data_IF_317483351583
#
_entry.id   IF_317483351583
#
_cell.length_a   1.000
_cell.length_b   1.000
_cell.length_c   1.000
_cell.angle_alpha   90.00
_cell.angle_beta   90.00
_cell.angle_gamma   90.00
#
_symmetry.space_group_name_H-M   'P 1'
#
loop_
_entity.id
_entity.type
_entity.pdbx_description
1 polymer ?
#
# COMPACT_ATOMS: atom_id res chain seq x y z
N UNK A 1 -14.04 13.79 -51.13
CA UNK A 1 -13.89 15.05 -50.22
C UNK A 1 -15.07 15.49 -49.57
N UNK A 2 -15.21 14.69 -48.29
CA UNK A 2 -14.10 15.37 -47.18
C UNK A 2 -14.60 14.33 -45.92
N UNK A 3 -13.74 13.26 -45.96
CA UNK A 3 -13.03 13.39 -44.56
C UNK A 3 -13.58 13.69 -43.59
N UNK A 4 -14.21 13.55 -42.31
CA UNK A 4 -14.79 13.40 -41.37
C UNK A 4 -13.74 12.55 -39.89
N UNK A 5 -12.58 12.53 -40.19
CA UNK A 5 -11.30 12.02 -39.12
C UNK A 5 -10.81 12.99 -38.23
N UNK A 6 -11.77 12.97 -36.98
CA UNK A 6 -10.81 13.52 -36.08
C UNK A 6 -11.44 14.04 -34.88
N UNK A 7 -12.22 13.00 -33.93
CA UNK A 7 -12.27 12.91 -32.37
C UNK A 7 -12.51 12.01 -31.85
N UNK A 8 -11.40 11.50 -31.76
CA UNK A 8 -11.33 9.65 -30.99
C UNK A 8 -10.27 9.46 -30.18
N UNK A 9 -9.39 10.77 -30.06
CA UNK A 9 -7.69 10.27 -29.51
C UNK A 9 -7.50 10.79 -27.73
N UNK A 10 -8.21 11.85 -27.40
CA UNK A 10 -7.84 12.58 -26.26
C UNK A 10 -8.59 11.56 -25.06
N UNK A 11 -9.86 11.17 -24.97
CA UNK A 11 -10.66 10.92 -24.04
C UNK A 11 -10.38 9.13 -23.83
N UNK A 12 -9.93 8.38 -24.66
CA UNK A 12 -9.49 7.20 -24.67
C UNK A 12 -7.44 7.02 -24.06
N UNK A 13 -6.89 8.08 -24.53
CA UNK A 13 -5.43 8.30 -23.76
C UNK A 13 -5.62 8.75 -21.95
N UNK A 14 -6.88 9.77 -21.74
CA UNK A 14 -6.85 10.33 -20.26
C UNK A 14 -7.80 8.86 -19.51
N UNK A 15 -8.38 7.97 -20.18
CA UNK A 15 -8.69 6.99 -19.51
C UNK A 15 -7.87 5.91 -18.89
N UNK A 16 -6.83 5.52 -20.26
CA UNK A 16 -5.45 4.63 -19.47
C UNK A 16 -4.84 5.85 -18.85
N UNK A 17 -4.82 6.68 -18.59
CA UNK A 17 -4.09 8.08 -17.84
C UNK A 17 -4.62 7.83 -16.41
N UNK A 18 -5.75 7.18 -15.68
CA UNK A 18 -6.21 7.37 -14.93
C UNK A 18 -5.36 5.92 -13.85
N UNK A 19 -4.91 6.64 -12.74
CA UNK A 19 -4.04 5.99 -11.46
C UNK A 19 -5.32 4.45 -11.75
N UNK A 20 -4.77 3.39 -11.08
CA UNK A 20 -5.47 2.37 -10.74
C UNK A 20 -6.76 1.56 -11.88
N UNK A 21 -6.37 1.63 -12.89
CA UNK A 21 -7.57 1.10 -13.82
C UNK A 21 -6.94 -0.66 -13.90
N UNK A 22 -5.94 -0.91 -13.66
CA UNK A 22 -5.41 -2.33 -13.70
C UNK A 22 -4.99 -3.04 -12.36
N UNK A 23 -6.39 -2.72 -11.39
CA UNK A 23 -5.87 -3.42 -9.98
C UNK A 23 -7.03 -4.20 -10.02
N UNK A 24 -7.06 -5.40 -9.58
CA UNK A 24 -7.99 -6.57 -9.36
C UNK A 24 -9.33 -5.86 -8.33
N UNK A 25 -10.25 -6.07 -9.28
CA UNK A 25 -11.43 -5.15 -8.20
C UNK A 25 -11.74 -6.86 -7.61
N UNK A 26 -12.48 -6.64 -6.38
CA UNK A 26 -13.10 -7.74 -5.60
C UNK A 26 -14.56 -7.32 -5.20
N UNK A 27 -15.14 -8.62 -5.66
CA UNK A 27 -17.02 -8.40 -4.98
C UNK A 27 -16.73 -8.78 -3.12
N UNK A 28 -17.94 -8.13 -2.79
CA UNK A 28 -17.97 -8.59 -0.95
C UNK A 28 -17.37 -10.09 -0.52
N UNK A 29 -18.49 -10.93 -1.70
CA UNK A 29 -18.16 -12.17 -1.53
C UNK A 29 -16.98 -12.59 -1.35
N UNK A 30 -15.83 -12.13 -2.71
CA UNK A 30 -14.47 -12.65 -3.07
C UNK A 30 -13.78 -12.12 -1.53
N UNK A 31 -13.77 -10.89 -0.95
CA UNK A 31 -13.64 -10.57 0.25
C UNK A 31 -13.49 -11.24 1.73
N UNK A 32 -14.90 -11.52 1.56
CA UNK A 32 -15.12 -12.32 2.66
C UNK A 32 -14.41 -13.65 2.77
N UNK A 33 -14.16 -14.29 1.61
CA UNK A 33 -13.61 -15.54 1.26
C UNK A 33 -12.45 -15.34 1.50
N UNK A 34 -11.79 -14.28 1.21
CA UNK A 34 -10.13 -14.29 1.25
C UNK A 34 -10.03 -13.93 2.65
N UNK A 35 -10.83 -13.24 3.63
CA UNK A 35 -10.64 -12.57 5.06
C UNK A 35 -10.73 -14.32 5.49
N UNK A 36 -11.93 -15.35 5.22
CA UNK A 36 -12.00 -17.10 5.77
C UNK A 36 -10.57 -17.72 5.26
N UNK A 37 -10.25 -17.47 4.07
CA UNK A 37 -9.06 -18.10 3.64
C UNK A 37 -7.43 -18.22 3.95
N UNK A 38 -7.42 -16.77 4.45
CA UNK A 38 -6.25 -15.97 5.14
C UNK A 38 -5.57 -17.07 6.44
N UNK A 39 -5.62 -17.94 6.90
CA UNK A 39 -5.15 -19.40 7.70
C UNK A 39 -3.85 -20.16 7.24
N UNK A 40 -4.44 -20.45 5.63
CA UNK A 40 -3.97 -21.21 5.21
C UNK A 40 -2.91 -21.23 4.60
N UNK A 41 -1.86 -20.16 4.21
CA UNK A 41 -0.71 -20.01 4.07
C UNK A 41 0.61 -19.59 5.03
N UNK A 42 1.05 -21.07 5.28
CA UNK A 42 2.23 -20.96 5.67
C UNK A 42 3.26 -22.12 4.93
N UNK A 43 4.05 -21.39 4.32
CA UNK A 43 5.30 -22.25 3.49
C UNK A 43 6.52 -21.68 4.36
N UNK A 44 7.24 -22.39 4.77
CA UNK A 44 8.62 -22.62 5.18
C UNK A 44 9.08 -23.03 3.69
N UNK A 45 10.47 -22.90 3.23
CA UNK A 45 11.54 -22.69 4.15
C UNK A 45 12.87 -22.10 3.59
N UNK A 46 13.40 -21.42 4.43
CA UNK A 46 14.87 -20.55 3.84
C UNK A 46 15.78 -20.37 4.48
N UNK A 47 17.44 -20.99 4.53
CA UNK A 47 18.14 -20.92 6.10
C UNK A 47 18.74 -19.41 6.34
N UNK A 48 17.67 -18.21 6.68
CA UNK A 48 18.12 -17.15 7.07
C UNK A 48 17.83 -16.20 7.81
N UNK A 49 17.86 -15.38 8.66
CA UNK A 49 16.68 -14.53 9.62
C UNK A 49 15.89 -13.79 8.63
N UNK A 50 14.90 -14.37 8.82
CA UNK A 50 13.67 -14.31 7.77
C UNK A 50 13.06 -12.76 8.51
N UNK A 51 12.97 -11.39 7.88
CA UNK A 51 11.92 -10.52 8.67
C UNK A 51 10.25 -10.78 8.93
N UNK A 52 10.03 -11.72 8.49
CA UNK A 52 8.32 -12.21 8.80
C UNK A 52 8.03 -12.08 10.08
N UNK A 53 6.78 -11.94 10.72
CA UNK A 53 6.61 -12.29 12.33
C UNK A 53 7.69 -11.32 13.01
N UNK A 54 8.90 -10.71 12.66
CA UNK A 54 9.48 -10.00 13.34
C UNK A 54 9.83 -8.47 12.98
N UNK A 55 10.52 -7.69 14.26
CA UNK A 55 10.51 -6.12 13.89
C UNK A 55 11.67 -5.60 13.89
N UNK A 56 13.01 -6.43 14.11
CA UNK A 56 14.12 -6.21 14.74
C UNK A 56 14.67 -5.42 13.24
N UNK A 57 14.27 -5.02 11.63
CA UNK A 57 15.21 -4.10 11.21
C UNK A 57 13.69 -3.01 10.99
N UNK A 58 13.11 -2.67 11.99
CA UNK A 58 12.35 -1.40 11.95
C UNK A 58 13.54 -0.35 12.21
N UNK A 59 13.24 0.75 11.65
CA UNK A 59 14.21 2.30 12.00
C UNK A 59 13.18 3.03 12.28
N UNK A 60 11.52 3.27 11.83
CA UNK A 60 11.00 4.28 12.30
C UNK A 60 9.92 4.30 13.85
N UNK A 61 10.38 2.97 14.36
CA UNK A 61 10.02 2.61 15.60
C UNK A 61 8.38 2.37 15.58
N UNK A 62 7.99 2.43 14.45
CA UNK A 62 5.86 2.18 14.03
C UNK A 62 5.75 0.86 13.54
N UNK A 63 6.53 0.03 12.60
CA UNK A 63 6.25 -1.28 12.16
C UNK A 63 5.78 -2.35 13.06
N UNK A 64 5.38 -3.33 12.66
CA UNK A 64 4.94 -4.30 13.43
C UNK A 64 5.02 -5.87 12.82
N UNK A 65 5.23 -6.84 13.29
CA UNK A 65 5.29 -8.03 12.84
C UNK A 65 4.10 -8.28 11.43
N UNK A 66 4.63 -8.87 10.42
CA UNK A 66 3.88 -9.31 9.38
C UNK A 66 4.15 -10.47 8.78
N UNK A 67 2.92 -11.20 8.21
CA UNK A 67 3.51 -12.49 7.99
C UNK A 67 4.04 -12.51 6.83
N UNK A 68 4.04 -12.07 5.98
CA UNK A 68 5.00 -12.10 4.56
C UNK A 68 6.45 -11.49 5.08
N UNK A 69 6.85 -11.84 3.83
CA UNK A 69 8.82 -10.85 4.29
C UNK A 69 8.58 -9.96 3.11
N UNK A 70 7.62 -10.31 1.99
CA UNK A 70 7.83 -8.87 1.40
C UNK A 70 7.07 -7.84 1.51
N UNK A 71 6.03 -8.14 2.73
CA UNK A 71 5.22 -6.96 3.97
C UNK A 71 6.14 -6.31 5.04
N UNK A 72 7.28 -6.55 5.45
CA UNK A 72 7.88 -6.62 6.05
C UNK A 72 9.12 -5.63 6.17
N UNK A 73 8.72 -4.52 5.68
CA UNK A 73 9.40 -3.52 4.74
C UNK A 73 9.82 -2.09 5.99
N UNK A 74 10.55 -1.40 6.44
CA UNK A 74 10.55 -0.10 6.88
C UNK A 74 9.73 0.97 6.22
N UNK A 75 9.06 2.46 6.75
CA UNK A 75 9.32 3.50 5.73
C UNK A 75 9.85 4.09 5.25
N UNK A 76 11.15 3.82 6.14
CA UNK A 76 12.49 4.77 5.51
C UNK A 76 13.27 3.95 5.10
N UNK A 77 13.22 2.78 4.69
CA UNK A 77 13.76 2.01 3.24
C UNK A 77 13.26 1.88 1.87
N UNK A 78 11.69 2.75 2.03
CA UNK A 78 11.35 2.93 1.13
C UNK A 78 11.67 3.74 0.21
N UNK A 79 12.27 3.62 -0.54
CA UNK A 79 13.02 4.65 -1.57
C UNK A 79 12.74 4.98 -2.75
N UNK A 80 11.16 4.82 -2.79
CA UNK A 80 10.66 5.05 -4.12
C UNK A 80 10.46 6.63 -4.34
N UNK A 81 10.21 7.36 -3.22
CA UNK A 81 10.34 9.11 -3.40
C UNK A 81 9.97 9.77 -2.03
N UNK A 82 10.00 9.41 -1.02
CA UNK A 82 10.03 9.90 0.51
C UNK A 82 11.28 10.51 0.56
N UNK A 83 11.47 11.92 -0.04
CA UNK A 83 12.79 12.36 0.50
C UNK A 83 12.97 12.22 2.20
N UNK A 84 14.27 12.25 2.46
CA UNK A 84 14.08 11.46 4.31
C UNK A 84 13.59 13.04 4.45
N UNK A 85 12.61 12.20 5.78
CA UNK A 85 12.10 13.36 6.38
C UNK A 85 12.59 14.04 7.57
N UNK A 86 13.63 14.53 7.21
CA UNK A 86 14.80 15.37 7.49
C UNK A 86 13.68 16.48 8.94
N UNK A 87 13.41 16.02 10.12
CA UNK A 87 13.44 16.73 11.01
C UNK A 87 14.45 17.20 12.01
N UNK A 88 14.99 18.30 11.68
CA UNK A 88 16.15 19.11 12.16
C UNK A 88 16.05 19.00 13.90
N UNK A 89 16.50 18.22 14.93
CA UNK A 89 16.14 18.76 16.12
C UNK A 89 17.56 19.78 16.48
N UNK A 90 17.49 20.51 16.83
CA UNK A 90 18.66 21.57 17.50
C UNK A 90 19.07 21.15 18.91
N UNK A 91 19.38 20.12 19.10
CA UNK A 91 19.60 20.14 20.91
C UNK A 91 21.29 20.34 20.97
N UNK A 92 21.84 21.07 21.39
CA UNK A 92 23.40 21.46 21.93
C UNK A 92 24.43 20.99 21.06
N UNK A 93 24.48 21.33 19.40
CA UNK A 93 25.61 21.22 19.12
C UNK A 93 25.94 20.15 18.12
N UNK A 94 24.92 18.93 17.77
CA UNK A 94 24.68 17.96 17.60
C UNK A 94 23.25 17.68 16.54
N UNK A 95 23.42 17.98 15.16
CA UNK A 95 22.39 17.85 14.06
C UNK A 95 22.03 16.25 14.01
N UNK A 96 20.93 15.75 15.12
CA UNK A 96 20.70 14.17 14.75
C UNK A 96 19.32 14.75 13.76
N UNK A 97 19.83 13.69 12.71
CA UNK A 97 18.08 13.94 11.86
C UNK A 97 17.60 12.26 12.13
N UNK A 98 16.72 12.42 12.76
CA UNK A 98 15.90 11.72 12.98
C UNK A 98 14.64 11.54 12.10
N UNK A 99 14.61 10.87 11.19
CA UNK A 99 13.26 10.78 10.33
C UNK A 99 12.00 10.14 10.90
N UNK A 100 10.70 10.68 10.83
CA UNK A 100 9.53 10.53 11.81
C UNK A 100 9.09 9.27 10.89
N UNK A 101 8.51 8.33 11.28
CA UNK A 101 7.67 7.46 11.23
C UNK A 101 6.39 8.54 9.77
N UNK A 102 6.37 7.68 8.67
CA UNK A 102 5.22 8.22 7.77
C UNK A 102 4.35 8.14 8.30
N UNK A 103 3.41 7.59 9.10
CA UNK A 103 1.99 7.41 9.45
C UNK A 103 1.79 8.90 10.56
N UNK A 104 3.32 9.32 10.92
CA UNK A 104 3.01 10.13 11.96
C UNK A 104 3.38 12.12 11.19
N UNK A 105 3.11 11.70 9.44
CA UNK A 105 3.10 12.95 8.92
C UNK A 105 1.51 13.64 8.83
N UNK A 106 1.49 14.84 9.14
CA UNK A 106 0.23 15.51 8.33
C UNK A 106 -0.68 15.38 7.56
N UNK A 107 -0.20 14.67 6.12
CA UNK A 107 -0.44 14.49 5.09
C UNK A 107 -1.17 12.94 5.31
N UNK A 108 -0.74 11.78 6.43
CA UNK A 108 -1.57 11.19 6.33
C UNK A 108 -2.06 10.35 6.99
N UNK A 109 -3.22 10.81 7.90
CA UNK A 109 -4.04 11.17 8.85
C UNK A 109 -4.95 11.12 7.86
N UNK A 110 -5.70 12.18 6.66
CA UNK A 110 -6.51 12.60 5.70
C UNK A 110 -6.88 11.53 4.84
N UNK A 111 -6.08 10.72 4.42
CA UNK A 111 -6.45 9.80 3.44
C UNK A 111 -6.93 8.78 3.91
N UNK A 112 -6.61 8.37 5.54
CA UNK A 112 -7.75 6.95 6.25
C UNK A 112 -9.15 7.96 6.36
N UNK A 113 -9.78 9.16 5.71
CA UNK A 113 -10.82 9.31 6.32
C UNK A 113 -11.74 9.10 5.47
N UNK A 114 -13.10 9.05 5.95
CA UNK A 114 -14.32 8.24 5.24
C UNK A 114 -14.64 9.23 4.09
N UNK A 115 -14.37 10.29 4.40
CA UNK A 115 -14.41 11.64 3.18
C UNK A 115 -14.18 11.55 1.88
N UNK A 116 -12.61 10.85 2.21
CA UNK A 116 -11.48 10.76 0.75
C UNK A 116 -11.62 9.16 0.29
N UNK A 117 -11.86 8.55 1.42
CA UNK A 117 -11.94 7.23 1.03
C UNK A 117 -13.77 7.19 0.17
N UNK A 118 -14.11 7.61 -1.28
CA UNK A 118 -15.24 6.92 -1.74
C UNK A 118 -15.48 5.73 -2.13
N UNK A 119 -15.43 5.18 -1.17
CA UNK A 119 -15.81 3.35 -1.14
C UNK A 119 -17.24 3.25 -1.07
N UNK A 120 -18.15 2.62 -1.81
CA UNK A 120 -19.56 2.03 -1.50
C UNK A 120 -19.98 1.58 -0.03
N UNK A 121 -18.99 0.71 0.28
CA UNK A 121 -18.98 0.03 1.35
C UNK A 121 -18.09 -0.08 1.82
N UNK A 122 -18.22 -0.54 3.26
CA UNK A 122 -17.16 -0.44 4.70
C UNK A 122 -15.96 -1.44 4.63
N UNK A 123 -16.47 -2.68 3.84
CA UNK A 123 -15.29 -3.68 3.82
C UNK A 123 -14.47 -3.35 2.91
N UNK A 124 -14.58 -2.20 1.86
CA UNK A 124 -13.66 -2.03 0.88
C UNK A 124 -12.50 -0.48 0.98
N UNK A 125 -12.72 -0.12 2.18
CA UNK A 125 -12.55 1.30 2.60
C UNK A 125 -10.83 0.56 3.07
N UNK A 126 -10.51 -0.97 3.39
CA UNK A 126 -9.37 -0.88 3.50
C UNK A 126 -8.80 -1.15 2.41
N UNK A 127 -8.94 -1.92 1.47
CA UNK A 127 -8.44 -2.13 -0.11
C UNK A 127 -8.30 -0.88 -0.61
N UNK A 128 -9.36 0.43 -0.81
CA UNK A 128 -9.42 1.69 -1.36
C UNK A 128 -8.02 2.31 -0.44
N UNK A 129 -8.10 2.31 0.85
CA UNK A 129 -6.64 2.98 1.95
C UNK A 129 -5.63 2.87 1.01
N UNK A 130 -5.38 1.39 1.27
CA UNK A 130 -4.11 0.92 0.37
C UNK A 130 -3.50 1.79 -0.75
N UNK A 131 -4.60 1.75 -1.95
CA UNK A 131 -4.10 2.17 -3.10
C UNK A 131 -4.20 3.85 -2.95
N UNK A 132 -4.94 4.74 -1.96
CA UNK A 132 -4.67 6.10 -2.01
C UNK A 132 -3.21 6.55 -1.23
N UNK A 133 -3.06 5.80 -0.32
CA UNK A 133 -1.76 5.83 0.36
C UNK A 133 -0.92 5.79 -0.51
N UNK A 134 -0.72 4.12 -1.07
CA UNK A 134 0.16 3.98 -2.61
C UNK A 134 0.37 5.12 -3.35
N UNK A 135 -0.41 5.71 -3.46
CA UNK A 135 -0.37 6.78 -4.12
C UNK A 135 0.43 7.83 -3.86
N UNK A 136 -0.43 8.64 -2.72
CA UNK A 136 0.53 9.65 -2.11
C UNK A 136 1.75 9.83 -2.04
N UNK A 137 2.24 8.01 -1.29
CA UNK A 137 3.49 8.35 -1.47
C UNK A 137 4.19 8.06 -2.73
N UNK A 138 3.79 7.73 -3.70
CA UNK A 138 4.60 7.71 -4.82
C UNK A 138 4.26 9.38 -5.39
N UNK A 139 3.62 10.29 -5.32
CA UNK A 139 3.94 11.37 -5.69
C UNK A 139 3.35 11.79 -6.87
N UNK A 140 2.79 11.00 -7.68
CA UNK A 140 2.23 11.03 -9.51
C UNK A 140 3.27 10.47 -10.01
N UNK A 141 4.14 10.00 -9.59
CA UNK A 141 4.85 8.66 -10.24
C UNK A 141 3.62 7.16 -10.68
N UNK A 142 3.82 7.05 -11.99
CA UNK A 142 2.82 5.87 -12.30
C UNK A 142 3.99 4.41 -12.68
N UNK A 143 3.15 3.60 -11.71
CA UNK A 143 3.73 2.01 -11.67
C UNK A 143 3.89 1.28 -12.97
N UNK A 144 2.39 1.44 -13.90
CA UNK A 144 2.48 1.10 -15.27
C UNK A 144 1.04 -0.44 -14.69
N UNK A 145 1.20 -0.62 -15.90
CA UNK A 145 -0.21 -2.21 -16.03
C UNK A 145 0.61 -2.97 -15.04
N UNK A 146 -0.01 -3.65 -14.22
CA UNK A 146 0.71 -4.95 -13.26
C UNK A 146 1.42 -4.57 -12.40
N UNK A 147 2.16 -3.51 -12.51
CA UNK A 147 3.25 -3.48 -11.32
C UNK A 147 2.99 -3.08 -10.24
N UNK A 148 2.69 -3.83 -9.41
CA UNK A 148 2.64 -3.66 -7.75
C UNK A 148 3.22 -3.23 -7.43
N UNK A 149 3.57 -2.50 -5.74
CA UNK A 149 4.20 -2.33 -4.69
C UNK A 149 3.44 -2.35 -3.59
N UNK A 150 4.45 -2.92 -2.23
CA UNK A 150 4.15 -3.31 -1.48
C UNK A 150 4.44 -2.17 -0.38
N UNK A 151 3.27 -1.79 0.39
CA UNK A 151 3.26 -1.11 1.54
C UNK A 151 4.25 -1.27 2.84
N UNK A 152 4.37 -0.26 3.13
CA UNK A 152 5.34 -1.15 4.76
C UNK A 152 4.88 -0.86 5.59
N UNK A 153 5.09 -1.34 6.61
CA UNK A 153 4.44 -2.58 7.89
C UNK A 153 3.88 -1.60 8.29
N UNK A 154 4.44 -0.44 8.83
CA UNK A 154 3.91 0.85 9.62
C UNK A 154 2.42 1.65 9.24
N UNK A 155 2.01 1.80 7.93
CA UNK A 155 1.42 1.88 6.92
C UNK A 155 0.41 1.05 7.03
N UNK A 156 0.63 -0.29 6.53
CA UNK A 156 -0.03 -1.25 6.34
C UNK A 156 -1.13 -1.67 7.49
N UNK A 157 -0.15 -1.34 9.08
CA UNK A 157 -0.61 -1.61 9.72
C UNK A 157 -1.42 -0.34 10.86
N UNK A 158 -0.93 0.68 10.28
CA UNK A 158 -2.14 1.92 10.35
C UNK A 158 -3.50 1.95 9.49
N UNK A 159 -3.58 1.40 8.64
CA UNK A 159 -4.75 0.89 7.59
C UNK A 159 -5.57 -0.18 8.06
N UNK A 160 -5.33 -1.47 8.71
CA UNK A 160 -5.66 -2.17 9.43
C UNK A 160 -5.97 -1.95 10.92
N UNK A 161 -5.47 -0.79 11.10
CA UNK A 161 -6.02 -0.73 12.41
C UNK A 161 -7.33 0.27 12.27
N UNK A 162 -7.38 0.99 10.84
CA UNK A 162 -8.68 1.84 11.14
C UNK A 162 -9.55 1.50 10.18
N UNK A 163 -9.19 0.43 9.44
CA UNK A 163 -10.44 -0.12 8.75
C UNK A 163 -9.91 -2.35 9.00
N UNK A 164 -10.74 -2.95 10.39
CA UNK A 164 -10.21 -3.94 11.09
C UNK A 164 -11.01 -4.86 9.64
N UNK A 165 -10.44 -6.11 9.96
CA UNK A 165 -10.92 -7.35 9.52
C UNK A 165 -12.35 -7.68 10.65
N UNK A 166 -13.40 -8.28 10.47
CA UNK A 166 -14.48 -8.61 11.13
C UNK A 166 -13.73 -10.28 11.73
N UNK A 167 -12.53 -10.25 10.74
CA UNK A 167 -12.10 -12.00 11.25
C UNK A 167 -11.06 -11.51 12.05
N UNK A 168 -10.19 -10.42 12.11
CA UNK A 168 -9.11 -10.02 12.39
C UNK A 168 -7.69 -11.04 11.03
N UNK A 169 -8.08 -11.71 10.82
CA UNK A 169 -6.86 -12.29 9.58
C UNK A 169 -7.32 -11.40 8.33
N UNK A 170 -5.87 -11.45 7.81
CA UNK A 170 -5.92 -10.47 6.01
C UNK A 170 -4.56 -11.61 5.50
N UNK A 171 -4.96 -11.72 4.03
CA UNK A 171 -4.64 -12.07 2.94
C UNK A 171 -3.59 -11.11 2.84
N UNK A 172 -2.18 -11.34 2.85
CA UNK A 172 -0.66 -10.43 2.21
C UNK A 172 -0.74 -9.48 1.07
N UNK A 173 -0.03 -9.37 0.58
CA UNK A 173 0.47 -8.88 -0.73
C UNK A 173 0.52 -10.40 -1.56
N UNK A 174 0.03 -10.04 -2.75
CA UNK A 174 0.09 -10.75 -4.03
C UNK A 174 0.49 -10.44 -5.03
N UNK A 175 1.08 -11.08 -5.84
CA UNK A 175 2.20 -10.66 -7.02
C UNK A 175 0.48 -10.21 -7.84
N UNK A 176 0.97 -8.99 -9.39
CA UNK A 176 -0.30 -8.70 -10.37
C UNK A 176 -0.80 -10.19 -10.98
N UNK A 177 0.25 -11.33 -11.12
CA UNK A 177 -0.55 -12.78 -11.88
C UNK A 177 -1.52 -13.70 -11.17
N UNK A 178 -0.89 -13.33 -10.03
CA UNK A 178 -1.92 -14.13 -8.83
C UNK A 178 -3.33 -13.79 -8.63
N UNK A 179 -2.96 -12.52 -8.32
CA UNK A 179 -4.08 -11.22 -8.02
C UNK A 179 -5.35 -11.32 -9.14
N UNK A 180 -4.75 -11.80 -10.79
CA UNK A 180 -5.68 -11.71 -11.35
C UNK A 180 -5.59 -13.09 -12.00
N UNK A 181 -5.37 -14.41 -10.83
CA UNK A 181 -5.35 -16.23 -11.68
C UNK A 181 -4.67 -16.05 -12.76
N UNK A 182 -3.94 -15.63 -13.12
CA UNK A 182 -3.34 -15.99 -14.55
C UNK A 182 -1.91 -17.23 -14.41
N UNK A 183 -2.47 -18.02 -13.45
CA UNK A 183 -1.23 -18.88 -12.74
C UNK A 183 -2.34 -19.88 -12.87
#
# INVERSE_FOLDING_TARGET
MSDDFELRGEDEMEFFALPYLFEPEYTEEEIRQMDENAAATHTSQASGRRRSNETWWCTCGKCQPLPTEEESQCCHDWTISIPPLESIIESAGETLFTSRCITQQNGFPPLLSNSVLEAPRTCQYRLVAYRIVLEWMLKGERLGRRNRRVLPSCVVSAIRLSYPSPSGRYVGFREAEEAFGLL
#
